data_IF_947449875141
#
_entry.id   IF_947449875141
#
_cell.length_a   1.000
_cell.length_b   1.000
_cell.length_c   1.000
_cell.angle_alpha   90.00
_cell.angle_beta   90.00
_cell.angle_gamma   90.00
#
_symmetry.space_group_name_H-M   'P 1'
#
loop_
_entity.id
_entity.type
_entity.pdbx_description
1 polymer ?
#
# COMPACT_ATOMS: atom_id res chain seq x y z
N UNK A 1 -14.29 32.86 -57.41
CA UNK A 1 -14.31 31.30 -56.95
C UNK A 1 -12.54 30.69 -56.91
N UNK A 2 -11.92 31.71 -56.83
CA UNK A 2 -10.46 30.95 -56.51
C UNK A 2 -9.81 31.54 -54.84
N UNK A 3 -10.58 31.94 -54.15
CA UNK A 3 -10.36 32.73 -52.55
C UNK A 3 -10.70 31.07 -51.75
N UNK A 4 -11.88 30.28 -52.40
CA UNK A 4 -12.20 29.87 -51.52
C UNK A 4 -11.35 28.19 -51.45
N UNK A 5 -11.06 27.62 -52.67
CA UNK A 5 -9.94 26.77 -52.93
C UNK A 5 -8.53 26.55 -51.71
N UNK A 6 -8.25 28.10 -51.77
CA UNK A 6 -6.90 28.15 -50.88
C UNK A 6 -7.20 27.88 -49.82
N UNK A 7 -8.23 28.10 -49.66
CA UNK A 7 -8.15 27.67 -47.75
C UNK A 7 -8.78 26.67 -47.26
N UNK A 8 -9.05 25.70 -48.12
CA UNK A 8 -9.27 24.26 -47.94
C UNK A 8 -8.16 23.54 -47.73
N UNK A 9 -7.34 23.84 -49.35
CA UNK A 9 -6.05 23.12 -49.30
C UNK A 9 -5.01 23.17 -48.10
N UNK A 10 -4.88 24.55 -47.52
CA UNK A 10 -4.17 25.43 -46.19
C UNK A 10 -4.75 24.21 -44.80
N UNK A 11 -5.73 23.86 -44.40
CA UNK A 11 -6.24 23.02 -43.51
C UNK A 11 -6.39 21.68 -44.07
N UNK A 12 -6.21 21.00 -44.90
CA UNK A 12 -6.23 19.68 -45.19
C UNK A 12 -4.56 19.27 -45.16
N UNK A 13 -3.63 20.33 -45.87
CA UNK A 13 -2.24 20.10 -45.15
C UNK A 13 -1.64 20.70 -43.52
N UNK A 14 -2.32 21.21 -43.04
CA UNK A 14 -2.08 21.25 -41.52
C UNK A 14 -2.83 20.01 -41.04
N UNK A 15 -3.74 19.41 -41.27
CA UNK A 15 -4.42 18.51 -40.69
C UNK A 15 -3.18 16.84 -40.94
N UNK A 16 -2.54 16.70 -41.95
CA UNK A 16 -1.31 16.00 -42.75
C UNK A 16 -0.52 16.13 -41.66
N UNK A 17 0.03 17.27 -41.62
CA UNK A 17 1.08 17.77 -40.56
C UNK A 17 1.16 17.20 -39.25
N UNK A 18 -0.13 17.24 -38.62
CA UNK A 18 -0.23 16.96 -37.10
C UNK A 18 -0.51 15.51 -37.14
N UNK A 19 -1.31 14.86 -38.17
CA UNK A 19 -1.02 13.48 -38.06
C UNK A 19 0.59 12.88 -38.18
N UNK A 20 1.37 13.11 -39.10
CA UNK A 20 2.63 12.97 -39.10
C UNK A 20 3.21 13.31 -37.97
N UNK A 21 3.06 14.69 -37.23
CA UNK A 21 3.87 14.50 -35.97
C UNK A 21 2.99 13.63 -34.66
N UNK A 22 2.00 13.50 -34.51
CA UNK A 22 1.01 12.20 -33.74
C UNK A 22 2.02 10.94 -33.79
N UNK A 23 2.15 10.57 -35.58
CA UNK A 23 2.51 9.22 -35.54
C UNK A 23 4.09 9.46 -34.81
N UNK A 24 4.92 10.58 -35.50
CA UNK A 24 6.51 10.94 -34.80
C UNK A 24 6.21 10.79 -33.50
N UNK A 25 5.68 11.36 -32.34
CA UNK A 25 5.30 11.47 -31.31
C UNK A 25 5.09 10.18 -30.77
N UNK A 26 3.94 9.44 -31.16
CA UNK A 26 3.75 8.16 -31.01
C UNK A 26 4.44 7.01 -31.07
N UNK A 27 5.29 6.70 -32.27
CA UNK A 27 6.67 6.16 -32.04
C UNK A 27 8.08 6.45 -31.16
N UNK A 28 7.99 8.03 -30.67
CA UNK A 28 8.84 8.20 -29.96
C UNK A 28 8.53 7.68 -28.42
N UNK A 29 7.36 7.68 -27.99
CA UNK A 29 6.54 7.34 -26.21
C UNK A 29 7.05 6.00 -26.60
N UNK A 30 6.70 5.43 -27.75
CA UNK A 30 6.85 3.76 -27.47
C UNK A 30 8.04 3.32 -27.45
N UNK A 31 9.08 4.03 -27.83
CA UNK A 31 10.69 4.17 -28.12
C UNK A 31 11.16 4.43 -26.73
N UNK A 32 10.58 5.02 -25.89
CA UNK A 32 11.52 5.23 -24.68
C UNK A 32 11.26 3.84 -24.22
N UNK A 33 13.39 3.50 -24.53
CA UNK A 33 14.14 2.26 -24.02
C UNK A 33 14.22 2.78 -22.65
N UNK A 34 13.81 1.88 -21.71
CA UNK A 34 13.72 2.01 -20.48
C UNK A 34 15.48 2.19 -20.31
N UNK A 35 15.73 3.20 -19.54
CA UNK A 35 17.44 3.67 -19.35
C UNK A 35 17.80 2.75 -18.92
N UNK A 36 18.87 1.68 -19.59
CA UNK A 36 19.59 0.23 -19.56
C UNK A 36 20.77 0.87 -18.36
N UNK A 37 19.94 0.93 -16.71
CA UNK A 37 21.01 1.17 -15.95
C UNK A 37 21.72 -0.38 -15.75
N UNK A 38 23.02 0.23 -16.44
CA UNK A 38 24.23 -0.45 -16.57
C UNK A 38 24.47 -2.08 -17.25
N UNK A 39 25.22 -1.95 -18.55
CA UNK A 39 25.29 -3.50 -19.36
C UNK A 39 25.30 -4.33 -19.07
N UNK A 40 24.93 -4.49 -17.23
CA UNK A 40 25.59 -6.33 -16.49
C UNK A 40 24.55 -7.08 -16.90
N UNK A 41 24.06 -7.68 -18.16
CA UNK A 41 23.83 -9.18 -18.95
C UNK A 41 24.97 -9.82 -18.85
N UNK A 42 25.24 -10.24 -17.38
CA UNK A 42 26.04 -11.18 -16.92
C UNK A 42 25.36 -12.16 -16.37
N UNK A 43 24.87 -13.54 -16.61
CA UNK A 43 24.17 -14.57 -15.81
C UNK A 43 25.44 -14.38 -14.13
N UNK A 44 24.95 -14.99 -13.46
CA UNK A 44 25.81 -15.37 -11.97
C UNK A 44 26.47 -16.64 -12.10
N UNK A 45 27.67 -16.49 -12.93
CA UNK A 45 28.22 -17.36 -12.48
C UNK A 45 29.31 -16.85 -11.71
N UNK A 46 29.96 -17.17 -10.48
CA UNK A 46 30.56 -17.56 -9.80
C UNK A 46 32.35 -17.30 -10.62
N UNK A 47 32.59 -15.83 -10.64
CA UNK A 47 34.01 -15.42 -11.11
C UNK A 47 34.88 -15.07 -9.45
N UNK A 48 35.89 -16.10 -9.66
CA UNK A 48 36.29 -15.71 -7.89
C UNK A 48 37.23 -14.56 -8.25
N UNK A 49 37.32 -13.82 -9.42
CA UNK A 49 37.89 -12.69 -9.46
C UNK A 49 37.28 -11.25 -9.47
N UNK A 50 35.80 -11.39 -9.15
CA UNK A 50 34.70 -10.65 -8.88
C UNK A 50 34.77 -10.08 -7.14
N UNK A 51 34.56 -8.87 -7.21
CA UNK A 51 34.76 -8.40 -5.68
C UNK A 51 33.24 -8.62 -5.02
N UNK A 52 33.33 -9.38 -3.52
CA UNK A 52 31.99 -9.97 -3.04
C UNK A 52 30.94 -8.87 -2.72
N UNK A 53 31.04 -7.52 -2.92
CA UNK A 53 30.33 -6.21 -2.83
C UNK A 53 29.39 -6.32 -4.55
N UNK A 54 30.16 -6.31 -5.21
CA UNK A 54 29.59 -6.65 -6.64
C UNK A 54 28.64 -7.43 -6.73
N UNK A 55 28.71 -9.03 -6.52
CA UNK A 55 27.71 -10.19 -6.58
C UNK A 55 26.78 -9.09 -5.53
N UNK A 56 26.87 -8.65 -4.51
CA UNK A 56 25.75 -8.35 -3.65
C UNK A 56 24.58 -7.42 -4.58
N UNK A 57 25.61 -6.27 -5.30
CA UNK A 57 24.91 -4.86 -6.05
C UNK A 57 24.07 -6.33 -7.09
N UNK A 58 24.75 -7.07 -7.93
CA UNK A 58 24.29 -8.02 -9.09
C UNK A 58 22.89 -8.67 -8.70
N UNK A 59 22.72 -9.32 -7.32
CA UNK A 59 21.85 -9.72 -6.97
C UNK A 59 20.63 -8.84 -6.45
N UNK A 60 21.10 -7.54 -5.71
CA UNK A 60 19.85 -7.05 -5.44
C UNK A 60 19.19 -6.30 -6.85
N UNK A 61 19.82 -5.94 -7.72
CA UNK A 61 19.51 -5.52 -9.23
C UNK A 61 18.52 -6.10 -9.78
N UNK A 62 18.91 -7.68 -9.64
CA UNK A 62 18.63 -8.93 -10.35
C UNK A 62 16.81 -9.04 -9.37
N UNK A 63 16.75 -9.38 -7.99
CA UNK A 63 15.57 -8.99 -7.41
C UNK A 63 14.82 -7.95 -7.44
N UNK A 64 15.55 -7.00 -8.05
CA UNK A 64 14.36 -5.93 -7.90
C UNK A 64 14.00 -5.62 -9.48
N UNK A 65 14.39 -6.36 -10.24
CA UNK A 65 13.95 -6.48 -11.59
C UNK A 65 12.86 -7.57 -11.83
N UNK A 66 13.33 -8.42 -10.38
CA UNK A 66 11.98 -9.77 -10.81
C UNK A 66 11.00 -9.24 -9.94
N UNK A 67 10.91 -8.11 -8.96
CA UNK A 67 10.07 -7.55 -8.00
C UNK A 67 9.08 -6.85 -9.09
N UNK A 68 9.53 -6.33 -9.60
CA UNK A 68 9.07 -4.96 -10.92
C UNK A 68 8.12 -6.30 -12.38
N UNK A 69 8.76 -7.04 -12.61
CA UNK A 69 7.88 -7.95 -12.58
C UNK A 69 6.64 -8.30 -12.42
N UNK A 70 6.17 -8.15 -11.38
CA UNK A 70 4.97 -8.63 -10.54
C UNK A 70 4.02 -7.38 -10.58
N UNK A 71 4.23 -6.38 -11.30
CA UNK A 71 3.28 -5.26 -11.48
C UNK A 71 2.53 -5.46 -12.00
N UNK A 72 0.85 -4.91 -11.51
CA UNK A 72 -0.30 -5.39 -11.94
C UNK A 72 -1.42 -3.96 -12.12
N UNK A 73 -1.69 -3.99 -13.87
CA UNK A 73 -2.19 -3.29 -14.57
C UNK A 73 -4.24 -2.69 -14.18
N UNK A 74 -4.50 -4.13 -14.01
CA UNK A 74 -5.74 -4.28 -13.96
C UNK A 74 -6.30 -4.71 -12.43
N UNK A 75 -7.12 -3.98 -12.02
CA UNK A 75 -7.88 -4.52 -10.58
C UNK A 75 -8.15 -6.15 -10.88
N UNK A 76 -7.86 -6.63 -11.80
CA UNK A 76 -8.62 -8.14 -11.58
C UNK A 76 -7.01 -9.04 -11.17
N UNK A 77 -6.29 -8.16 -11.91
CA UNK A 77 -4.85 -8.86 -11.96
C UNK A 77 -4.11 -8.78 -10.29
N UNK A 78 -4.51 -7.10 -9.84
CA UNK A 78 -4.09 -7.03 -8.73
C UNK A 78 -4.95 -8.17 -7.31
N UNK A 79 -6.32 -8.10 -7.62
CA UNK A 79 -6.91 -9.16 -6.80
C UNK A 79 -6.37 -10.34 -6.76
N UNK A 80 -6.17 -10.66 -7.71
CA UNK A 80 -5.11 -12.12 -8.70
C UNK A 80 -4.25 -12.08 -7.08
N UNK A 81 -3.02 -11.29 -7.90
CA UNK A 81 -2.01 -11.37 -7.12
C UNK A 81 -2.01 -11.11 -5.54
N UNK A 82 -2.84 -10.68 -4.81
CA UNK A 82 -3.15 -10.13 -3.38
C UNK A 82 -3.97 -11.72 -2.81
N UNK A 83 -5.06 -12.32 -3.79
CA UNK A 83 -5.35 -13.44 -3.26
C UNK A 83 -4.01 -14.41 -3.36
N UNK A 84 -3.61 -14.73 -4.33
CA UNK A 84 -2.30 -15.94 -4.37
C UNK A 84 -0.86 -15.76 -3.03
N UNK A 85 -0.85 -14.20 -2.97
CA UNK A 85 0.28 -13.63 -1.78
C UNK A 85 -0.16 -14.12 -0.26
N UNK A 86 -2.16 -13.70 -0.32
CA UNK A 86 -2.60 -13.42 1.18
C UNK A 86 -3.44 -14.78 1.57
N UNK A 87 -3.85 -15.27 0.55
CA UNK A 87 -4.46 -16.48 1.07
C UNK A 87 -6.28 -15.93 1.04
N UNK A 88 -6.53 -14.52 0.92
CA UNK A 88 -7.86 -14.31 1.39
C UNK A 88 -7.97 -12.99 0.17
N UNK A 89 -9.78 -12.71 0.41
CA UNK A 89 -10.30 -11.73 -0.53
C UNK A 89 -9.29 -10.52 0.00
N UNK A 90 -9.43 -9.43 -1.13
CA UNK A 90 -8.60 -7.72 -0.72
C UNK A 90 -10.16 -7.80 0.15
N UNK A 91 -10.09 -6.13 0.80
CA UNK A 91 -10.13 -5.77 2.16
C UNK A 91 -12.07 -4.83 0.88
N UNK A 92 -13.20 -4.80 1.77
CA UNK A 92 -13.51 -3.86 1.00
C UNK A 92 -13.20 -2.81 0.54
N UNK A 93 -13.73 -1.84 -0.41
CA UNK A 93 -13.76 -0.67 -1.00
C UNK A 93 -12.09 -0.58 -1.89
N UNK A 94 -11.44 -2.62 -2.03
CA UNK A 94 -9.91 -2.40 -2.62
C UNK A 94 -10.44 -1.45 -4.61
N UNK A 95 -11.53 -1.73 -5.20
CA UNK A 95 -11.51 -1.01 -5.83
C UNK A 95 -11.76 0.34 -5.88
N UNK A 96 -12.20 0.70 -5.03
CA UNK A 96 -11.68 2.53 -4.88
C UNK A 96 -9.72 2.51 -4.83
N UNK A 97 -9.88 1.86 -3.93
CA UNK A 97 -8.43 2.04 -3.56
C UNK A 97 -7.14 2.20 -4.35
N UNK A 98 -7.84 1.08 -5.83
CA UNK A 98 -6.97 0.63 -7.08
C UNK A 98 -7.02 1.79 -7.89
N UNK A 99 -8.32 2.12 -7.62
CA UNK A 99 -8.44 3.62 -8.48
C UNK A 99 -8.03 4.91 -8.25
N UNK A 100 -7.75 4.66 -7.14
CA UNK A 100 -7.07 6.16 -6.62
C UNK A 100 -5.51 5.76 -6.40
N UNK A 101 -4.67 4.70 -6.58
CA UNK A 101 -3.37 4.61 -6.92
C UNK A 101 -3.65 4.65 -8.53
N UNK A 102 -4.04 4.36 -9.47
CA UNK A 102 -4.14 4.64 -10.88
C UNK A 102 -4.42 6.27 -10.80
N UNK A 103 -4.75 6.84 -10.46
CA UNK A 103 -5.05 8.37 -10.25
C UNK A 103 -3.63 9.14 -10.08
N UNK A 104 -2.61 8.29 -9.21
CA UNK A 104 -1.31 8.65 -9.00
C UNK A 104 -0.30 8.08 -9.71
N UNK A 105 -0.95 7.76 -10.36
CA UNK A 105 0.28 6.80 -11.29
C UNK A 105 1.62 5.93 -10.24
N UNK A 106 0.86 5.19 -9.51
CA UNK A 106 1.52 4.56 -8.52
C UNK A 106 2.04 3.00 -9.11
N UNK A 107 2.98 2.69 -8.79
CA UNK A 107 3.34 1.01 -9.28
C UNK A 107 2.29 -0.05 -8.41
N UNK A 108 1.39 -0.44 -8.84
CA UNK A 108 0.87 -1.84 -7.61
C UNK A 108 1.54 -3.05 -7.69
N UNK A 109 2.57 -3.51 -6.46
CA UNK A 109 2.99 -5.04 -6.76
C UNK A 109 2.54 -5.55 -5.40
N UNK A 110 2.31 -6.31 -5.05
CA UNK A 110 1.81 -6.72 -3.76
C UNK A 110 2.63 -7.26 -2.88
N UNK A 111 3.71 -8.10 -3.27
CA UNK A 111 4.87 -7.83 -2.85
C UNK A 111 5.46 -7.04 -1.97
N UNK A 112 5.64 -5.77 -2.25
CA UNK A 112 6.00 -4.49 -1.74
C UNK A 112 5.21 -3.68 -0.36
N UNK A 113 4.04 -4.97 -0.06
CA UNK A 113 3.22 -4.54 1.00
C UNK A 113 3.74 -5.66 1.87
N UNK A 114 4.56 -6.59 1.96
CA UNK A 114 4.61 -7.45 3.05
C UNK A 114 5.23 -7.70 3.96
N UNK A 115 5.80 -6.44 4.41
CA UNK A 115 5.99 -5.68 5.84
C UNK A 115 4.63 -5.29 6.48
N UNK A 116 3.81 -4.44 6.06
CA UNK A 116 2.51 -4.13 6.60
C UNK A 116 1.82 -5.86 6.94
N UNK A 117 1.56 -6.81 5.93
CA UNK A 117 1.19 -8.04 7.08
C UNK A 117 2.07 -8.66 8.20
N UNK A 118 3.31 -8.89 7.91
CA UNK A 118 4.30 -9.28 9.10
C UNK A 118 3.89 -8.35 10.06
N UNK A 119 3.92 -7.07 10.09
CA UNK A 119 3.81 -5.89 11.27
C UNK A 119 1.96 -6.31 12.04
N UNK A 120 1.23 -6.66 11.11
CA UNK A 120 -0.21 -6.72 11.55
C UNK A 120 -0.53 -8.03 12.17
N UNK A 121 0.22 -9.37 11.71
CA UNK A 121 0.18 -10.56 11.70
C UNK A 121 -0.15 -10.87 13.34
N UNK A 122 0.60 -10.41 14.13
CA UNK A 122 0.55 -10.75 15.74
C UNK A 122 -0.70 -9.84 16.26
N UNK A 123 -1.56 -9.32 15.58
CA UNK A 123 -2.57 -9.00 15.93
C UNK A 123 -4.06 -9.68 15.81
N UNK A 124 -3.75 -9.96 14.42
CA UNK A 124 -4.78 -11.50 14.19
C UNK A 124 -4.72 -12.44 14.66
N UNK A 125 -3.79 -12.59 15.96
CA UNK A 125 -3.93 -13.87 16.99
C UNK A 125 -5.15 -13.45 18.31
N UNK A 126 -4.87 -12.17 18.32
CA UNK A 126 -5.67 -11.38 19.15
C UNK A 126 -6.83 -11.05 19.18
N UNK A 127 -7.56 -10.73 20.34
CA UNK A 127 -8.95 -10.40 20.38
C UNK A 127 -9.29 -9.48 19.69
N UNK A 128 -10.15 -9.19 18.75
CA UNK A 128 -10.14 -7.59 18.20
C UNK A 128 -10.45 -6.43 18.99
N UNK A 129 -11.18 -7.04 20.17
CA UNK A 129 -11.91 -6.16 21.12
C UNK A 129 -10.65 -5.57 21.79
N UNK A 130 -9.72 -6.61 22.47
CA UNK A 130 -8.77 -6.38 22.99
C UNK A 130 -7.67 -5.37 22.16
N UNK A 131 -7.80 -5.68 21.05
CA UNK A 131 -6.66 -4.51 20.43
C UNK A 131 -7.26 -3.30 20.04
N UNK A 132 -8.78 -3.05 20.02
CA UNK A 132 -9.13 -1.80 19.90
C UNK A 132 -9.19 -1.08 21.16
N UNK A 133 -9.61 -1.84 22.41
CA UNK A 133 -8.92 -1.26 23.79
C UNK A 133 -8.07 -0.49 23.94
N UNK A 134 -6.77 -1.38 23.98
CA UNK A 134 -5.68 -1.01 24.27
C UNK A 134 -4.82 0.05 23.18
N UNK A 135 -5.46 0.33 21.71
CA UNK A 135 -5.48 1.64 20.96
C UNK A 135 -5.91 2.85 21.66
N UNK A 136 -7.07 2.42 22.31
CA UNK A 136 -7.65 3.72 23.03
C UNK A 136 -6.96 4.10 24.13
N UNK A 137 -6.47 3.16 24.98
CA UNK A 137 -5.65 3.09 26.82
C UNK A 137 -4.69 3.62 26.61
N UNK A 138 -3.84 3.14 25.08
CA UNK A 138 -2.49 3.36 25.26
C UNK A 138 -2.07 5.12 25.32
N UNK A 139 -1.38 5.99 26.09
CA UNK A 139 -1.18 7.18 26.27
C UNK A 139 0.20 7.45 25.13
N UNK A 140 -0.52 7.75 24.17
CA UNK A 140 0.06 7.99 22.81
C UNK A 140 -0.53 9.34 22.14
N UNK A 141 -0.34 9.84 21.20
CA UNK A 141 -0.91 10.26 19.85
C UNK A 141 -1.43 9.95 18.90
N UNK A 142 -2.75 9.71 19.21
CA UNK A 142 -3.45 8.77 18.23
C UNK A 142 -4.19 9.63 17.11
N UNK A 143 -4.42 9.08 16.09
CA UNK A 143 -5.08 9.38 15.13
C UNK A 143 -6.94 8.79 15.00
N UNK A 144 -7.97 9.21 14.79
CA UNK A 144 -8.95 8.41 14.65
C UNK A 144 -9.94 8.67 13.31
N UNK A 145 -10.26 7.84 12.89
CA UNK A 145 -11.05 7.98 12.13
C UNK A 145 -12.46 7.33 12.14
N UNK A 146 -13.63 8.63 11.93
CA UNK A 146 -14.65 8.18 12.26
C UNK A 146 -15.59 9.07 11.51
N UNK A 147 -16.64 8.02 10.43
CA UNK A 147 -17.57 8.49 9.78
C UNK A 147 -17.05 9.57 8.91
N UNK A 148 -15.59 8.98 7.97
CA UNK A 148 -15.08 9.78 7.28
C UNK A 148 -14.20 11.15 7.79
N UNK A 149 -14.69 11.09 8.65
CA UNK A 149 -14.00 12.51 9.44
C UNK A 149 -12.82 11.98 10.12
N UNK A 150 -11.25 13.03 9.99
CA UNK A 150 -9.68 12.32 10.51
C UNK A 150 -10.02 13.44 11.31
N UNK A 151 -9.08 12.60 12.77
CA UNK A 151 -9.16 13.49 13.93
C UNK A 151 -7.43 13.39 14.77
N UNK A 152 -6.65 14.09 15.16
CA UNK A 152 -5.60 14.25 15.64
C UNK A 152 -6.09 14.07 17.12
N UNK A 153 -5.55 13.16 18.00
CA UNK A 153 -5.72 13.18 19.34
C UNK A 153 -4.20 13.51 20.07
N UNK A 154 -3.82 14.30 20.97
CA UNK A 154 -2.70 14.57 21.49
C UNK A 154 -1.75 16.01 21.26
N UNK A 155 -0.50 16.43 21.63
CA UNK A 155 0.16 17.42 20.92
C UNK A 155 0.67 17.78 19.60
N UNK A 156 -0.65 18.37 18.91
CA UNK A 156 -0.27 18.98 17.50
C UNK A 156 0.57 19.65 17.03
N UNK A 157 1.56 20.64 17.80
CA UNK A 157 2.25 21.19 17.38
C UNK A 157 3.98 21.09 16.47
N UNK A 158 3.53 19.40 17.20
CA UNK A 158 4.96 18.76 16.04
C UNK A 158 4.07 18.49 15.00
N UNK A 159 5.12 18.94 13.73
CA UNK A 159 4.49 18.67 12.70
C UNK A 159 4.00 17.37 11.54
N UNK A 160 4.56 16.12 12.36
CA UNK A 160 4.35 15.14 11.45
C UNK A 160 3.02 14.47 12.21
N UNK A 161 1.78 14.49 13.33
CA UNK A 161 0.63 14.46 13.91
C UNK A 161 0.02 15.07 12.54
N UNK A 162 0.35 16.31 11.87
CA UNK A 162 -1.07 17.13 11.52
C UNK A 162 -0.62 16.44 9.44
N UNK A 163 0.59 16.21 9.31
CA UNK A 163 0.97 15.39 7.89
C UNK A 163 0.00 14.18 7.98
N UNK A 164 0.22 13.66 8.84
CA UNK A 164 -0.82 12.09 8.55
C UNK A 164 -2.18 12.34 8.41
N UNK A 165 -2.65 13.51 9.40
CA UNK A 165 -3.92 13.72 9.46
C UNK A 165 -4.20 14.72 7.98
N UNK A 166 -3.93 14.93 7.56
CA UNK A 166 -3.96 15.91 5.91
C UNK A 166 -3.66 14.50 5.40
N UNK A 167 -2.78 14.06 4.96
CA UNK A 167 -2.77 12.62 4.02
C UNK A 167 -3.91 11.50 4.14
N UNK A 168 -3.90 11.33 5.35
CA UNK A 168 -5.63 10.22 5.72
C UNK A 168 -6.60 10.53 5.26
N UNK A 169 -6.96 12.25 5.65
CA UNK A 169 -8.52 13.38 5.90
C UNK A 169 -8.52 12.95 3.70
N UNK A 170 -7.61 13.19 2.67
CA UNK A 170 -7.67 12.67 1.38
C UNK A 170 -7.97 11.50 1.00
N UNK A 171 -7.83 10.40 1.85
CA UNK A 171 -8.73 9.11 1.50
C UNK A 171 -9.58 8.38 2.43
N UNK A 172 -9.86 9.34 3.26
CA UNK A 172 -11.11 9.17 4.76
C UNK A 172 -12.30 8.61 4.33
N UNK A 173 -12.80 9.00 3.16
CA UNK A 173 -14.30 8.33 3.09
C UNK A 173 -14.25 6.85 2.35
N UNK A 174 -12.85 6.55 2.61
CA UNK A 174 -13.06 4.87 1.89
C UNK A 174 -12.15 4.34 2.87
N UNK A 175 -11.72 4.77 4.23
CA UNK A 175 -11.32 4.07 5.37
C UNK A 175 -12.08 3.81 6.06
N UNK A 176 -12.16 2.69 6.94
CA UNK A 176 -12.98 2.21 7.81
C UNK A 176 -12.77 3.40 9.30
N UNK A 177 -13.98 3.23 10.54
CA UNK A 177 -13.90 4.07 11.76
C UNK A 177 -12.07 2.98 12.13
N UNK A 178 -11.49 3.50 12.78
CA UNK A 178 -10.31 3.04 13.38
C UNK A 178 -9.56 4.28 14.11
N UNK A 179 -9.22 3.65 15.59
CA UNK A 179 -8.30 4.58 16.16
C UNK A 179 -6.70 4.24 16.00
N UNK A 180 -5.29 4.84 15.67
CA UNK A 180 -4.01 4.36 15.67
C UNK A 180 -3.17 5.03 16.30
N UNK A 181 -3.26 4.80 17.03
CA UNK A 181 -1.95 5.13 17.95
C UNK A 181 -0.48 5.28 17.61
N UNK A 182 0.18 6.80 17.25
CA UNK A 182 1.40 6.74 16.72
C UNK A 182 2.23 7.50 17.66
N UNK A 183 3.53 6.51 17.58
CA UNK A 183 4.54 6.71 18.09
C UNK A 183 5.23 8.08 17.22
N UNK A 184 5.04 9.26 18.58
CA UNK A 184 5.91 10.20 17.90
C UNK A 184 7.59 10.47 18.45
N UNK A 185 7.96 9.26 19.38
CA UNK A 185 9.46 9.20 19.15
C UNK A 185 10.34 8.45 18.90
N UNK A 186 11.25 8.46 18.75
CA UNK A 186 12.89 7.80 18.18
C UNK A 186 12.67 6.26 18.59
N UNK A 187 11.84 5.90 19.77
CA UNK A 187 12.16 4.91 20.10
C UNK A 187 11.08 3.76 20.25
N UNK A 188 10.63 2.48 19.95
CA UNK A 188 9.51 1.85 20.14
C UNK A 188 8.89 1.62 21.54
N UNK A 189 7.29 1.86 21.84
CA UNK A 189 7.07 1.93 22.94
C UNK A 189 5.78 0.38 22.77
N UNK A 190 6.12 -0.84 22.50
CA UNK A 190 5.42 -1.59 21.98
C UNK A 190 6.77 -2.43 22.55
N UNK A 191 6.57 -3.49 23.26
CA UNK A 191 7.86 -4.47 23.62
C UNK A 191 7.07 -5.81 23.86
N UNK A 192 7.19 -6.96 23.44
CA UNK A 192 6.91 -8.10 23.64
C UNK A 192 7.49 -8.82 23.71
N UNK A 193 7.35 -10.05 24.29
CA UNK A 193 8.04 -11.25 24.29
C UNK A 193 7.97 -12.22 22.98
N UNK A 194 9.26 -12.58 22.46
CA UNK A 194 9.54 -13.55 21.43
C UNK A 194 8.09 -14.67 21.56
N UNK A 195 8.24 -15.19 22.61
CA UNK A 195 7.14 -16.09 23.23
C UNK A 195 5.80 -15.79 22.66
N UNK A 196 5.45 -14.31 23.20
CA UNK A 196 4.01 -14.27 23.18
C UNK A 196 3.58 -13.52 21.67
N UNK A 197 4.74 -13.10 20.83
CA UNK A 197 4.62 -12.78 19.42
C UNK A 197 4.54 -14.03 18.47
N UNK A 198 5.26 -15.63 19.37
CA UNK A 198 5.04 -16.21 18.29
C UNK A 198 3.62 -17.58 18.67
N UNK A 199 3.35 -16.92 19.74
CA UNK A 199 2.22 -17.39 20.23
C UNK A 199 1.07 -17.13 19.06
N UNK A 200 1.05 -15.38 19.23
CA UNK A 200 -0.24 -14.68 18.84
C UNK A 200 -0.02 -15.09 16.92
N UNK A 201 0.85 -15.06 16.68
CA UNK A 201 1.44 -15.22 15.34
C UNK A 201 0.75 -17.04 14.39
N UNK A 202 1.24 -17.70 15.76
CA UNK A 202 0.05 -19.04 15.44
C UNK A 202 -1.35 -19.08 15.44
N UNK A 203 -1.60 -18.51 16.37
CA UNK A 203 -3.05 -18.39 16.17
C UNK A 203 -3.70 -17.49 15.06
N UNK A 204 -3.17 -16.40 15.00
CA UNK A 204 -3.27 -15.80 13.86
C UNK A 204 -3.44 -16.69 12.48
N UNK A 205 -2.46 -17.46 11.85
CA UNK A 205 -2.59 -18.61 10.50
C UNK A 205 -3.43 -19.88 11.04
N UNK A 206 -4.14 -19.49 11.87
CA UNK A 206 -5.45 -20.42 12.13
C UNK A 206 -6.66 -20.10 11.91
N UNK A 207 -6.74 -18.32 11.87
CA UNK A 207 -7.49 -17.70 11.96
C UNK A 207 -8.25 -17.24 10.00
N UNK A 208 -7.25 -17.46 9.41
CA UNK A 208 -7.59 -16.97 8.05
C UNK A 208 -8.86 -17.55 7.41
N UNK A 209 -9.64 -16.49 6.97
CA UNK A 209 -11.24 -16.87 6.41
C UNK A 209 -10.94 -16.89 4.96
N UNK A 210 -11.44 -18.19 4.81
CA UNK A 210 -11.27 -18.14 2.54
C UNK A 210 -11.91 -17.30 2.07
N UNK A 211 -11.01 -16.97 0.68
CA UNK A 211 -11.89 -15.63 0.31
C UNK A 211 -13.24 -16.03 -0.13
N UNK A 212 -14.09 -16.75 0.07
CA UNK A 212 -15.78 -17.19 -0.09
C UNK A 212 -16.06 -16.90 0.75
N UNK A 213 -15.44 -16.47 2.36
CA UNK A 213 -16.39 -16.20 3.63
C UNK A 213 -16.19 -14.87 3.85
N UNK A 214 -15.20 -14.58 3.20
CA UNK A 214 -15.02 -13.05 3.41
C UNK A 214 -15.88 -11.31 3.34
N UNK A 215 -15.85 -11.06 4.04
CA UNK A 215 -17.14 -9.95 4.18
C UNK A 215 -16.58 -8.80 3.14
N UNK A 216 -17.53 -8.25 2.56
CA UNK A 216 -17.00 -6.64 1.86
C UNK A 216 -17.45 -5.66 2.18
N UNK A 217 -17.98 -5.72 3.53
CA UNK A 217 -18.20 -4.29 4.29
C UNK A 217 -17.16 -4.88 5.54
N UNK A 218 -16.86 -3.00 6.13
CA UNK A 218 -16.49 -2.96 7.36
C UNK A 218 -17.10 -3.34 8.60
N UNK A 219 -16.79 -3.99 9.65
CA UNK A 219 -17.34 -3.99 10.89
C UNK A 219 -17.42 -2.79 11.61
N UNK A 220 -18.44 -2.37 11.97
CA UNK A 220 -18.67 -0.90 12.94
C UNK A 220 -18.38 -1.05 14.13
N UNK A 221 -17.46 -1.41 14.53
CA UNK A 221 -17.75 -1.23 16.45
C UNK A 221 -19.02 -0.61 16.79
N UNK A 222 -19.90 -1.54 17.89
CA UNK A 222 -21.01 -0.55 18.57
C UNK A 222 -20.53 0.09 19.55
N UNK A 223 -21.59 1.30 19.54
CA UNK A 223 -20.50 2.04 20.44
C UNK A 223 -20.25 2.44 21.60
N UNK A 224 -19.62 3.05 22.10
CA UNK A 224 -18.38 3.19 23.02
C UNK A 224 -18.26 2.95 24.22
N UNK A 225 -19.89 3.27 24.51
CA UNK A 225 -20.20 3.19 26.48
C UNK A 225 -19.91 1.30 26.36
N UNK A 226 -20.18 0.19 25.48
CA UNK A 226 -20.51 -1.13 26.18
C UNK A 226 -19.08 -1.80 26.19
N UNK A 227 -18.01 -1.07 26.16
CA UNK A 227 -16.55 -1.84 25.74
C UNK A 227 -16.00 -1.32 27.35
N UNK A 228 -16.36 -0.11 27.82
CA UNK A 228 -15.92 -0.07 29.07
C UNK A 228 -16.47 -0.83 30.56
N UNK A 229 -17.00 -1.90 30.53
CA UNK A 229 -17.25 -2.48 31.18
C UNK A 229 -16.35 -3.89 31.46
N UNK A 230 -16.09 -4.44 30.06
CA UNK A 230 -15.27 -5.61 30.28
C UNK A 230 -13.80 -5.18 30.87
N UNK A 231 -13.24 -5.91 31.73
CA UNK A 231 -11.91 -5.51 32.10
C UNK A 231 -10.51 -6.06 31.77
N UNK A 232 -9.87 -5.56 32.19
CA UNK A 232 -8.14 -5.58 32.06
C UNK A 232 -7.89 -6.72 31.30
N UNK A 233 -7.42 -6.38 29.87
CA UNK A 233 -6.95 -7.65 29.22
C UNK A 233 -5.73 -8.26 29.78
N UNK A 234 -5.97 -9.57 30.25
CA UNK A 234 -4.48 -10.55 30.81
C UNK A 234 -2.98 -10.26 30.09
N UNK A 235 -2.95 -9.69 28.76
CA UNK A 235 -1.49 -9.80 28.49
C UNK A 235 -1.01 -8.29 28.48
N UNK A 236 -1.85 -7.45 29.04
CA UNK A 236 -0.62 -5.79 29.32
C UNK A 236 -0.49 -5.99 31.07
N UNK A 237 0.79 -6.66 30.98
CA UNK A 237 1.16 -6.75 32.39
C UNK A 237 2.07 -5.74 32.79
N UNK A 238 1.75 -5.45 33.85
CA UNK A 238 2.46 -3.39 33.93
C UNK A 238 4.26 -3.89 34.81
#
# INVERSE_FOLDING_TARGET
MAFTMFFVSHRRALIIVLVFVFLYLSTSFRNVKSPSLLGLSSTPSLNPQRHPIEHLILEALSDFQRILEHESHTLSDAAKAYRQRRGRHPPPQFDSWFKFEESQNATIIEELFDQIYEDLEPFWGMSQMGVRQAARRVDMRKIRIHDGVVTGEGDTDDGDLHRWVQALSNISVSLPDVTLPINGMTQARVLASWEDVCASMATASRSETSPSETKREFNRPKDTEDLLEIGNPDWIRN
#
